data_IF_576771515384
#
_entry.id   IF_576771515384
#
_cell.length_a   1.000
_cell.length_b   1.000
_cell.length_c   1.000
_cell.angle_alpha   90.00
_cell.angle_beta   90.00
_cell.angle_gamma   90.00
#
_symmetry.space_group_name_H-M   'P 1'
#
loop_
_entity.id
_entity.type
_entity.pdbx_description
1 polymer ?
#
# COMPACT_ATOMS: atom_id res chain seq x y z
N UNK A 1 -4.60 -23.96 18.45
CA UNK A 1 -3.97 -22.90 19.07
C UNK A 1 -4.26 -21.79 17.98
N UNK A 2 -4.94 -20.51 19.00
CA UNK A 2 -5.15 -19.49 18.02
C UNK A 2 -3.55 -18.56 17.65
N UNK A 3 -3.13 -18.13 16.18
CA UNK A 3 -2.14 -17.84 15.94
C UNK A 3 -2.27 -16.04 15.92
N UNK A 4 -3.25 -15.63 15.94
CA UNK A 4 -3.66 -14.34 16.12
C UNK A 4 -3.80 -13.53 17.52
N UNK A 5 -3.64 -12.15 17.53
CA UNK A 5 -3.59 -11.98 18.76
C UNK A 5 -4.43 -10.31 18.84
N UNK A 6 -4.90 -9.81 19.19
CA UNK A 6 -5.32 -8.19 19.31
C UNK A 6 -4.30 -7.43 20.06
N UNK A 7 -3.18 -6.47 19.93
CA UNK A 7 -3.09 -5.77 20.52
C UNK A 7 -4.07 -4.51 20.96
N UNK A 8 -4.29 -4.43 22.23
CA UNK A 8 -4.62 -2.80 22.98
C UNK A 8 -3.80 -2.28 24.01
N UNK A 9 -3.57 -0.90 23.91
CA UNK A 9 -2.97 -0.21 24.69
C UNK A 9 -1.71 -0.13 23.86
N UNK A 10 -1.36 -0.20 22.72
CA UNK A 10 -0.26 -0.39 21.48
C UNK A 10 0.92 1.10 21.67
N UNK A 11 0.30 2.24 22.13
CA UNK A 11 0.34 3.51 22.20
C UNK A 11 1.02 3.80 21.38
N UNK A 12 -0.11 3.65 20.13
CA UNK A 12 0.12 4.35 18.64
C UNK A 12 -1.19 5.35 18.78
N UNK A 13 -1.08 6.64 18.44
CA UNK A 13 -2.79 7.62 19.23
C UNK A 13 -3.26 7.12 17.86
N UNK A 14 -4.69 7.21 17.91
CA UNK A 14 -6.00 6.69 17.41
C UNK A 14 -5.63 7.60 15.92
N UNK A 15 -5.67 8.95 16.67
CA UNK A 15 -5.67 10.08 15.26
C UNK A 15 -4.73 9.98 14.27
N UNK A 16 -3.86 9.26 14.49
CA UNK A 16 -2.78 8.90 13.70
C UNK A 16 -3.06 7.37 12.75
N UNK A 17 -3.77 6.63 13.82
CA UNK A 17 -4.30 5.80 12.83
C UNK A 17 -5.39 5.74 11.95
N UNK A 18 -6.52 6.84 12.02
CA UNK A 18 -7.50 7.25 11.88
C UNK A 18 -6.85 8.07 10.38
N UNK A 19 -5.60 8.90 10.36
CA UNK A 19 -5.76 9.95 9.41
C UNK A 19 -4.61 9.14 8.12
N UNK A 20 -4.44 7.40 8.85
CA UNK A 20 -2.99 6.71 7.59
C UNK A 20 -4.25 6.17 6.81
N UNK A 21 -5.27 5.71 7.44
CA UNK A 21 -6.85 5.04 6.84
C UNK A 21 -7.70 5.67 5.94
N UNK A 22 -7.21 7.30 6.62
CA UNK A 22 -7.85 8.24 5.70
C UNK A 22 -6.94 8.75 4.21
N UNK A 23 -5.76 9.01 4.34
CA UNK A 23 -4.80 8.82 3.49
C UNK A 23 -4.97 8.07 2.34
N UNK A 24 -4.82 6.98 2.68
CA UNK A 24 -4.90 5.15 2.11
C UNK A 24 -6.13 4.94 1.08
N UNK A 25 -7.34 6.13 1.82
CA UNK A 25 -8.84 6.08 0.80
C UNK A 25 -8.71 7.02 -0.04
N UNK A 26 -8.41 8.17 0.55
CA UNK A 26 -7.85 9.33 -0.97
C UNK A 26 -7.27 8.83 -1.43
N UNK A 27 -6.08 7.90 -1.36
CA UNK A 27 -5.16 7.12 -2.62
C UNK A 27 -6.12 6.26 -3.43
N UNK A 28 -5.99 4.99 -3.02
CA UNK A 28 -7.34 4.65 -3.25
C UNK A 28 -8.43 4.87 -4.26
N UNK A 29 -8.89 6.35 -3.79
CA UNK A 29 -9.97 7.46 -4.06
C UNK A 29 -9.07 8.19 -5.53
N UNK A 30 -8.15 8.10 -5.97
CA UNK A 30 -7.64 8.63 -6.92
C UNK A 30 -7.87 8.10 -8.16
N UNK A 31 -7.85 8.64 -9.41
CA UNK A 31 -8.18 7.70 -11.10
C UNK A 31 -7.25 6.62 -11.18
N UNK A 32 -7.68 6.26 -12.07
CA UNK A 32 -6.73 4.42 -12.38
C UNK A 32 -6.09 5.14 -13.46
N UNK A 33 -5.59 6.22 -14.15
CA UNK A 33 -4.68 6.75 -14.63
C UNK A 33 -3.56 6.79 -13.89
N UNK A 34 -3.66 7.83 -12.93
CA UNK A 34 -3.16 7.86 -12.07
C UNK A 34 -2.32 6.54 -11.20
N UNK A 35 -2.97 6.11 -10.60
CA UNK A 35 -2.88 4.58 -10.05
C UNK A 35 -1.96 3.85 -10.80
N UNK A 36 -1.98 3.17 -12.25
CA UNK A 36 -1.34 2.72 -13.21
C UNK A 36 -0.16 2.73 -13.28
N UNK A 37 0.30 3.88 -13.00
CA UNK A 37 1.90 4.71 -13.42
C UNK A 37 2.58 4.08 -12.08
N UNK A 38 1.89 3.27 -11.10
CA UNK A 38 2.34 2.49 -9.94
C UNK A 38 2.17 0.97 -9.85
N UNK A 39 1.45 0.53 -11.21
CA UNK A 39 1.08 -0.90 -11.82
C UNK A 39 3.20 -1.95 -11.83
N UNK A 40 2.63 -2.61 -11.02
CA UNK A 40 3.99 -3.47 -11.53
C UNK A 40 4.22 -5.27 -10.59
N UNK A 41 4.49 -6.16 -11.74
CA UNK A 41 4.61 -7.41 -11.03
C UNK A 41 5.87 -7.49 -10.98
N UNK A 42 6.92 -6.76 -10.95
CA UNK A 42 8.24 -6.88 -10.53
C UNK A 42 8.25 -7.11 -9.59
N UNK A 43 9.15 -7.71 -8.68
CA UNK A 43 9.61 -7.91 -7.29
C UNK A 43 10.19 -7.05 -6.74
N UNK A 44 11.36 -6.23 -7.38
CA UNK A 44 12.18 -5.32 -6.99
C UNK A 44 11.46 -3.74 -7.50
N UNK A 45 10.66 -3.73 -7.92
CA UNK A 45 9.96 -1.76 -7.73
C UNK A 45 9.14 -2.01 -6.23
N UNK A 46 10.15 -0.72 -6.23
CA UNK A 46 10.10 -0.29 -4.37
C UNK A 46 8.91 0.62 -4.35
N UNK A 47 8.04 0.65 -5.08
CA UNK A 47 6.92 1.06 -4.68
C UNK A 47 5.22 0.40 -5.94
N UNK A 48 4.92 -0.13 -5.85
CA UNK A 48 3.94 -0.96 -6.57
C UNK A 48 2.40 -1.15 -6.09
N UNK A 49 1.47 -1.19 -7.37
CA UNK A 49 0.25 -1.83 -7.03
C UNK A 49 0.12 -3.44 -8.10
N UNK A 50 -0.53 -4.27 -7.55
CA UNK A 50 -1.03 -5.26 -8.33
C UNK A 50 -2.01 -5.60 -8.03
N UNK A 51 -3.04 -6.53 -8.65
CA UNK A 51 -4.36 -7.15 -8.47
C UNK A 51 -3.60 -8.59 -8.26
N UNK A 52 -4.99 -9.11 -7.27
CA UNK A 52 -4.78 -10.46 -7.06
C UNK A 52 -3.46 -10.63 -6.25
N UNK A 53 -2.62 -10.75 -7.01
CA UNK A 53 -1.21 -11.82 -7.07
C UNK A 53 -0.18 -11.03 -7.29
N UNK A 54 1.07 -11.03 -7.25
CA UNK A 54 2.02 -10.57 -8.29
C UNK A 54 2.15 -11.19 -9.77
N UNK A 55 1.21 -13.03 -9.58
CA UNK A 55 1.55 -13.59 -10.60
C UNK A 55 0.00 -13.65 -11.42
N UNK A 56 -0.80 -12.81 -11.49
CA UNK A 56 -1.87 -13.13 -11.93
C UNK A 56 -2.41 -13.48 -12.95
N UNK A 57 -1.29 -13.20 -13.88
CA UNK A 57 -1.22 -14.24 -15.36
C UNK A 57 -1.49 -15.40 -15.66
N UNK A 58 -0.89 -16.11 -14.31
CA UNK A 58 -0.37 -17.87 -14.01
C UNK A 58 -1.15 -18.14 -12.79
N UNK A 59 -1.95 -17.35 -12.28
CA UNK A 59 -2.90 -17.95 -10.81
C UNK A 59 -4.08 -18.84 -11.44
N UNK A 60 -4.55 -20.02 -10.31
CA UNK A 60 -6.01 -20.78 -10.62
C UNK A 60 -7.32 -19.62 -10.17
N UNK A 61 -6.67 -18.81 -9.51
CA UNK A 61 -8.18 -18.38 -8.78
C UNK A 61 -7.49 -16.51 -8.62
N UNK A 62 -8.43 -15.64 -8.93
CA UNK A 62 -8.20 -14.45 -8.74
C UNK A 62 -8.97 -13.86 -7.62
N UNK A 63 -7.72 -13.42 -6.99
CA UNK A 63 -8.44 -13.02 -5.27
C UNK A 63 -9.42 -11.38 -6.09
N UNK A 64 -10.07 -10.67 -5.55
CA UNK A 64 -10.82 -9.88 -5.61
C UNK A 64 -10.36 -8.86 -5.21
N UNK A 65 -9.19 -7.93 -4.57
CA UNK A 65 -8.55 -7.20 -4.21
C UNK A 65 -7.45 -6.32 -5.53
N UNK A 66 -6.74 -5.34 -4.89
CA UNK A 66 -5.79 -4.79 -5.61
C UNK A 66 -5.04 -4.40 -4.26
N UNK A 67 -3.83 -4.91 -4.58
CA UNK A 67 -2.86 -4.41 -3.54
C UNK A 67 -1.84 -3.32 -3.87
N UNK A 68 -1.35 -2.75 -2.67
CA UNK A 68 -0.56 -1.41 -2.70
C UNK A 68 0.96 -1.29 -1.44
N UNK A 69 1.93 -1.95 -2.25
CA UNK A 69 2.91 -1.90 -1.42
C UNK A 69 4.37 -0.91 -1.89
N UNK A 70 5.14 -0.32 -0.73
CA UNK A 70 6.09 0.31 -1.24
C UNK A 70 7.24 -0.10 0.07
N UNK A 71 8.67 0.41 0.02
CA UNK A 71 9.74 0.24 1.41
C UNK A 71 9.24 1.15 1.94
N UNK A 72 9.64 1.21 3.20
CA UNK A 72 9.56 2.27 4.16
C UNK A 72 10.05 2.31 5.17
N UNK A 73 11.51 0.93 5.35
CA UNK A 73 12.51 1.29 6.13
C UNK A 73 13.31 0.39 5.98
N UNK A 74 14.63 0.50 5.60
CA UNK A 74 15.06 2.17 6.10
C UNK A 74 14.55 3.04 5.45
N UNK A 75 14.16 4.11 6.13
CA UNK A 75 13.55 5.69 4.82
C UNK A 75 15.00 6.18 4.23
N UNK A 76 14.64 6.01 3.42
CA UNK A 76 15.84 6.76 2.18
C UNK A 76 15.12 7.97 1.17
N UNK A 77 15.69 8.74 1.31
CA UNK A 77 15.40 10.25 0.80
C UNK A 77 14.54 9.62 -0.77
N UNK A 78 15.35 8.89 -1.63
CA UNK A 78 15.35 7.99 -2.60
C UNK A 78 13.96 7.32 -2.91
N UNK A 79 13.67 7.06 -1.75
CA UNK A 79 12.01 6.75 -1.33
C UNK A 79 10.91 7.17 -1.11
N UNK A 80 10.87 8.17 -0.45
CA UNK A 80 10.25 9.25 -0.95
C UNK A 80 9.65 9.76 -2.13
N UNK A 81 10.82 9.73 -3.29
CA UNK A 81 10.08 10.12 -4.73
C UNK A 81 9.63 9.16 -5.29
N UNK A 82 9.33 7.80 -4.88
CA UNK A 82 8.86 7.01 -5.35
C UNK A 82 7.54 6.89 -4.94
N UNK A 83 7.28 6.71 -3.81
CA UNK A 83 6.10 7.26 -3.14
C UNK A 83 5.00 7.84 -3.82
N UNK A 84 3.14 7.73 -3.74
CA UNK A 84 2.37 8.71 -4.13
C UNK A 84 3.00 10.06 -4.03
N UNK A 85 2.61 10.92 -4.88
CA UNK A 85 2.19 12.34 -4.42
C UNK A 85 0.90 12.86 -4.25
N UNK A 86 -0.32 12.06 -4.37
CA UNK A 86 -1.72 12.30 -4.37
C UNK A 86 -1.97 11.39 -3.64
N UNK A 87 -2.83 11.88 -2.68
CA UNK A 87 -3.07 12.86 -1.65
C UNK A 87 -1.58 13.75 -1.19
N UNK A 88 -1.94 14.81 -1.39
CA UNK A 88 -0.52 15.52 -0.71
C UNK A 88 0.12 15.06 0.94
N UNK A 89 -0.87 14.72 1.51
CA UNK A 89 -0.65 14.59 2.82
C UNK A 89 0.11 12.55 2.79
N UNK A 90 0.21 11.95 2.02
CA UNK A 90 0.65 10.72 1.70
C UNK A 90 2.23 10.47 2.00
N UNK A 91 3.20 11.53 1.90
CA UNK A 91 4.41 11.61 2.75
C UNK A 91 4.39 12.27 3.64
#
# INVERSE_FOLDING_TARGET
>A
MHGDTQVINHGIPVSLMDDTMNVLKEFFGTSAEYKSSFYSTDINSKCRIYSSTMSYDNEEVHYWRDNFTHHCHPLEDQLLELWPEKPIRYR
#
